data_IF_924480243376
#
_entry.id   IF_924480243376
#
_cell.length_a   1.000
_cell.length_b   1.000
_cell.length_c   1.000
_cell.angle_alpha   90.00
_cell.angle_beta   90.00
_cell.angle_gamma   90.00
#
_symmetry.space_group_name_H-M   'P 1'
#
loop_
_entity.id
_entity.type
_entity.pdbx_description
1 polymer ?
#
# COMPACT_ATOMS: atom_id res chain seq x y z
N UNK A 1 -6.23 -20.77 -17.42
CA UNK A 1 -6.02 -21.69 -18.59
C UNK A 1 -5.14 -21.01 -19.15
N UNK A 2 -6.14 -20.11 -20.27
CA UNK A 2 -3.82 -19.69 -21.54
C UNK A 2 -2.86 -19.34 -20.49
N UNK A 3 -2.53 -18.70 -19.44
CA UNK A 3 -1.37 -18.13 -18.77
C UNK A 3 -0.73 -19.56 -18.48
N UNK A 4 -1.13 -21.26 -18.19
CA UNK A 4 -0.74 -22.46 -17.70
C UNK A 4 -0.48 -22.61 -19.41
N UNK A 5 -1.03 -22.73 -20.53
CA UNK A 5 -0.42 -23.13 -21.52
C UNK A 5 0.47 -22.39 -22.13
N UNK A 6 0.61 -20.89 -21.41
CA UNK A 6 1.61 -20.22 -21.93
C UNK A 6 3.06 -20.68 -21.55
N UNK A 7 2.82 -20.62 -20.08
CA UNK A 7 4.09 -21.09 -19.16
C UNK A 7 4.46 -22.91 -19.90
N UNK A 8 3.82 -23.98 -20.20
CA UNK A 8 3.76 -25.08 -20.93
C UNK A 8 4.77 -25.02 -22.38
N UNK A 9 4.35 -23.71 -23.11
CA UNK A 9 4.43 -23.55 -24.40
C UNK A 9 6.18 -23.08 -24.55
N UNK A 10 6.47 -22.09 -22.79
CA UNK A 10 7.93 -21.58 -22.45
C UNK A 10 8.90 -22.78 -22.63
N UNK A 11 8.43 -23.78 -21.96
CA UNK A 11 9.33 -25.28 -21.54
C UNK A 11 9.64 -26.19 -22.71
N UNK A 12 9.10 -25.96 -23.76
CA UNK A 12 9.08 -26.76 -25.19
C UNK A 12 9.90 -25.76 -26.61
N UNK A 13 9.67 -24.58 -25.89
CA UNK A 13 10.24 -23.85 -27.81
C UNK A 13 11.42 -22.45 -26.37
N UNK A 14 12.75 -23.18 -26.50
CA UNK A 14 13.86 -22.22 -25.56
C UNK A 14 14.31 -20.64 -26.34
N UNK A 15 13.85 -20.96 -27.91
CA UNK A 15 14.46 -19.86 -29.00
C UNK A 15 13.47 -18.87 -28.45
N UNK A 16 12.10 -19.11 -28.33
CA UNK A 16 11.14 -17.96 -28.14
C UNK A 16 10.98 -17.63 -26.91
N UNK A 17 11.41 -18.20 -26.26
CA UNK A 17 11.53 -18.01 -24.19
C UNK A 17 12.82 -16.72 -24.60
N UNK A 18 14.17 -17.11 -25.59
CA UNK A 18 15.29 -15.87 -25.63
C UNK A 18 14.48 -14.91 -26.50
N UNK A 19 14.22 -15.21 -27.78
CA UNK A 19 13.40 -13.70 -27.74
C UNK A 19 12.54 -13.20 -27.26
N UNK A 20 11.55 -13.48 -26.63
CA UNK A 20 10.37 -12.75 -26.05
C UNK A 20 11.30 -11.92 -24.31
N UNK A 21 12.87 -12.33 -23.89
CA UNK A 21 13.74 -11.94 -23.15
C UNK A 21 14.33 -10.62 -23.45
N UNK A 22 14.85 -10.84 -24.77
CA UNK A 22 15.41 -10.04 -26.03
C UNK A 22 14.73 -8.64 -26.24
N UNK A 23 13.60 -8.92 -26.71
CA UNK A 23 12.35 -8.04 -27.03
C UNK A 23 11.99 -7.65 -26.11
N UNK A 24 10.92 -8.27 -25.39
CA UNK A 24 10.54 -7.33 -24.81
C UNK A 24 10.67 -6.89 -22.91
N UNK A 25 11.63 -8.17 -22.31
CA UNK A 25 11.82 -7.76 -20.88
C UNK A 25 13.29 -7.07 -21.24
N UNK A 26 14.13 -6.84 -21.98
CA UNK A 26 15.02 -6.18 -22.06
C UNK A 26 14.74 -4.59 -22.70
N UNK A 27 13.73 -4.56 -23.14
CA UNK A 27 13.12 -3.06 -23.73
C UNK A 27 12.30 -2.54 -22.54
N UNK A 28 11.27 -2.99 -21.54
CA UNK A 28 10.78 -2.69 -20.41
C UNK A 28 11.94 -2.07 -19.14
N UNK A 29 13.11 -3.35 -19.40
CA UNK A 29 14.43 -2.90 -18.12
C UNK A 29 14.86 -1.71 -19.36
N UNK A 30 14.99 -1.49 -20.41
CA UNK A 30 15.49 -0.15 -20.65
C UNK A 30 14.93 1.01 -20.26
N UNK A 31 13.33 0.46 -20.79
CA UNK A 31 12.11 1.87 -20.25
C UNK A 31 12.01 2.26 -18.84
N UNK A 32 12.24 1.27 -18.11
CA UNK A 32 12.73 1.64 -17.01
C UNK A 32 14.21 2.10 -16.35
N UNK A 33 14.69 2.08 -16.93
CA UNK A 33 16.11 2.46 -16.87
C UNK A 33 16.46 4.00 -17.23
N UNK A 34 15.81 4.24 -18.50
CA UNK A 34 14.99 5.47 -18.80
C UNK A 34 14.37 6.35 -18.21
N UNK A 35 12.92 5.91 -17.74
CA UNK A 35 12.31 6.54 -16.59
C UNK A 35 12.91 6.94 -15.27
N UNK A 36 13.72 5.98 -15.05
CA UNK A 36 14.80 6.33 -13.85
C UNK A 36 15.81 7.49 -14.39
N UNK A 37 16.08 7.91 -15.13
CA UNK A 37 17.11 8.88 -15.27
C UNK A 37 16.57 9.90 -15.30
N UNK A 38 15.04 10.41 -15.62
CA UNK A 38 14.24 11.43 -15.44
C UNK A 38 14.41 12.04 -14.17
N UNK A 39 14.64 13.39 -14.04
CA UNK A 39 15.13 14.18 -13.21
C UNK A 39 13.69 14.57 -12.03
N UNK A 40 12.87 14.19 -13.08
CA UNK A 40 11.07 13.94 -12.10
C UNK A 40 11.43 12.99 -11.38
N UNK A 41 11.74 11.34 -11.80
CA UNK A 41 11.47 10.66 -10.80
C UNK A 41 12.52 10.53 -9.63
N UNK A 42 13.37 10.75 -9.57
CA UNK A 42 14.60 11.08 -8.63
C UNK A 42 13.74 12.03 -7.48
N UNK A 43 13.36 12.89 -7.91
CA UNK A 43 12.96 13.66 -7.38
C UNK A 43 11.69 13.40 -6.80
N UNK A 44 10.82 12.30 -7.11
CA UNK A 44 9.52 11.73 -6.51
C UNK A 44 9.72 10.44 -5.45
N UNK A 45 11.05 10.31 -5.91
CA UNK A 45 11.72 9.11 -5.10
C UNK A 45 12.34 9.46 -3.46
N UNK A 46 13.10 10.73 -4.03
CA UNK A 46 13.08 11.44 -2.62
C UNK A 46 12.13 11.55 -1.60
N UNK A 47 10.97 12.66 -2.56
CA UNK A 47 9.81 12.67 -1.37
C UNK A 47 9.49 11.68 -0.65
N UNK A 48 9.01 10.32 -1.62
CA UNK A 48 8.50 9.16 -1.11
C UNK A 48 9.30 8.53 0.40
N UNK A 49 10.76 8.29 -0.03
CA UNK A 49 11.98 8.37 0.99
C UNK A 49 11.29 9.07 2.69
N UNK A 50 11.40 10.15 2.04
CA UNK A 50 11.22 11.22 3.27
C UNK A 50 9.71 10.79 3.91
N UNK A 51 9.09 10.73 3.11
CA UNK A 51 7.74 10.39 3.58
C UNK A 51 7.53 9.02 4.07
N UNK A 52 7.89 8.29 3.59
CA UNK A 52 8.02 6.72 4.35
C UNK A 52 8.83 7.14 5.68
N UNK A 53 10.31 7.34 5.96
CA UNK A 53 11.07 7.91 7.21
C UNK A 53 10.18 8.30 8.50
N UNK A 54 9.08 9.32 7.97
CA UNK A 54 8.77 9.88 8.63
C UNK A 54 7.32 9.57 9.45
N UNK A 55 6.36 8.70 8.23
CA UNK A 55 5.34 8.08 8.60
C UNK A 55 5.40 6.57 9.79
N UNK A 56 6.88 6.35 9.38
CA UNK A 56 7.27 5.40 10.25
C UNK A 56 7.93 5.32 11.40
N UNK A 57 7.90 6.69 11.62
CA UNK A 57 8.47 7.48 12.71
C UNK A 57 7.26 7.67 13.71
N UNK A 58 6.54 8.06 12.65
CA UNK A 58 4.89 8.56 13.24
C UNK A 58 4.25 7.13 13.79
N UNK A 59 4.57 5.82 13.16
CA UNK A 59 3.65 5.05 13.72
C UNK A 59 4.45 4.85 15.06
N UNK A 60 6.14 4.24 15.24
CA UNK A 60 6.22 3.94 16.44
C UNK A 60 5.91 4.82 17.70
N UNK A 61 5.66 6.40 17.56
CA UNK A 61 5.38 7.36 18.46
C UNK A 61 3.53 6.80 19.02
N UNK A 62 2.72 6.36 17.70
CA UNK A 62 1.33 6.23 18.17
C UNK A 62 1.43 4.54 18.89
N UNK A 63 1.99 3.86 18.64
CA UNK A 63 2.32 2.36 19.11
C UNK A 63 2.74 2.99 20.74
N UNK A 64 3.65 3.85 21.10
CA UNK A 64 4.21 3.85 22.74
C UNK A 64 3.11 4.16 23.17
N UNK A 65 2.00 5.40 22.52
CA UNK A 65 1.12 6.30 23.27
C UNK A 65 -0.44 5.56 23.44
N UNK A 66 -0.90 4.68 22.17
CA UNK A 66 -2.06 4.20 22.24
C UNK A 66 -2.02 2.66 22.42
N UNK A 67 -0.87 1.75 22.37
CA UNK A 67 -0.62 0.73 22.54
C UNK A 67 -0.66 0.31 21.04
N UNK A 68 -0.40 -1.27 20.78
CA UNK A 68 -0.38 -1.79 19.32
C UNK A 68 -1.90 -2.47 18.34
N UNK A 69 -2.51 -2.58 19.80
CA UNK A 69 -3.69 -3.05 19.06
C UNK A 69 -4.88 -1.88 18.73
N UNK A 70 -4.47 -0.27 19.40
CA UNK A 70 -5.52 0.95 18.64
C UNK A 70 -4.67 1.68 16.98
N UNK A 71 -3.16 1.20 17.29
CA UNK A 71 -2.36 1.44 16.20
C UNK A 71 -2.50 0.37 14.90
N UNK A 72 -2.60 -0.26 15.49
CA UNK A 72 -2.80 -1.74 13.79
C UNK A 72 -4.59 -1.38 13.37
N UNK A 73 -5.64 -1.04 14.42
CA UNK A 73 -7.04 -0.92 13.96
C UNK A 73 -6.90 0.97 12.82
N UNK A 74 -6.45 1.41 13.70
CA UNK A 74 -5.75 2.89 13.03
C UNK A 74 -5.26 2.58 11.55
N UNK A 75 -4.33 1.93 11.55
CA UNK A 75 -3.33 1.48 10.03
C UNK A 75 -4.32 0.81 9.26
N UNK A 76 -5.42 -0.09 9.23
CA UNK A 76 -6.43 -0.57 8.94
C UNK A 76 -7.33 0.51 8.08
N UNK A 77 -7.51 1.52 8.55
CA UNK A 77 -8.49 2.17 8.64
C UNK A 77 -7.71 3.30 7.53
N UNK A 78 -6.69 3.49 8.11
CA UNK A 78 -5.81 4.74 6.86
C UNK A 78 -5.36 3.60 5.53
N UNK A 79 -5.45 2.37 5.61
CA UNK A 79 -5.38 1.64 4.25
C UNK A 79 -6.87 1.59 3.64
N UNK A 80 -7.94 1.34 4.34
CA UNK A 80 -9.07 1.88 3.53
C UNK A 80 -9.62 3.29 2.48
N UNK A 81 -9.21 4.00 3.56
CA UNK A 81 -9.11 5.25 2.85
C UNK A 81 -8.08 5.35 1.29
N UNK A 82 -6.73 4.96 1.83
CA UNK A 82 -5.72 4.79 0.47
C UNK A 82 -6.35 4.51 -0.41
N UNK A 83 -6.63 2.89 -0.42
CA UNK A 83 -7.40 2.30 -1.22
C UNK A 83 -8.44 3.22 -1.85
N UNK A 84 -8.83 3.68 -1.62
CA UNK A 84 -10.62 4.33 -1.72
C UNK A 84 -10.52 5.88 -2.92
N UNK A 85 -9.05 6.65 -2.33
CA UNK A 85 -8.42 7.24 -3.09
C UNK A 85 -7.66 7.08 -4.34
N UNK A 86 -6.93 5.55 -3.87
CA UNK A 86 -6.17 4.80 -5.20
C UNK A 86 -7.37 4.97 -6.87
N UNK A 87 -8.23 3.97 -6.25
CA UNK A 87 -9.53 3.99 -7.23
C UNK A 87 -10.08 5.07 -7.61
N UNK A 88 -10.52 6.50 -7.58
CA UNK A 88 -11.01 7.40 -7.97
C UNK A 88 -9.93 8.04 -8.49
N UNK A 89 -8.54 7.66 -8.45
CA UNK A 89 -7.50 8.14 -8.77
C UNK A 89 -7.33 7.50 -9.97
N UNK A 90 -7.41 5.86 -10.23
CA UNK A 90 -7.28 5.08 -11.13
C UNK A 90 -8.63 5.18 -12.49
N UNK A 91 -9.44 5.82 -11.57
CA UNK A 91 -10.48 5.51 -12.81
C UNK A 91 -10.68 6.67 -13.30
N UNK A 92 -9.79 8.07 -12.65
CA UNK A 92 -10.00 9.24 -13.71
C UNK A 92 -8.18 9.94 -14.71
N UNK A 93 -7.49 8.62 -14.32
CA UNK A 93 -6.16 8.77 -15.12
C UNK A 93 -6.23 7.68 -15.90
N UNK A 94 -6.80 6.58 -15.48
CA UNK A 94 -6.54 5.15 -16.64
C UNK A 94 -7.67 4.72 -17.22
N UNK A 95 -8.71 5.07 -16.68
CA UNK A 95 -10.29 4.93 -17.47
C UNK A 95 -10.19 3.09 -16.24
N UNK A 96 -9.65 2.81 -15.81
CA UNK A 96 -9.36 1.42 -15.22
C UNK A 96 -11.06 1.00 -14.30
N UNK A 97 -10.83 -0.02 -14.21
CA UNK A 97 -11.94 -0.84 -13.73
C UNK A 97 -12.62 -0.03 -12.43
N UNK A 98 -13.87 0.04 -12.73
CA UNK A 98 -14.66 1.18 -11.21
C UNK A 98 -15.06 -0.39 -10.04
N UNK A 99 -14.92 1.13 -9.00
CA UNK A 99 -15.15 -0.17 -7.59
C UNK A 99 -16.85 -0.38 -7.91
N UNK A 100 -17.03 -2.30 -7.62
CA UNK A 100 -18.02 -2.66 -7.28
C UNK A 100 -18.62 -2.26 -6.21
N UNK A 101 -20.18 -2.34 -6.16
CA UNK A 101 -21.04 -1.95 -4.65
C UNK A 101 -20.37 -2.50 -3.58
N UNK A 102 -19.87 -3.75 -3.29
CA UNK A 102 -19.12 -4.57 -1.94
C UNK A 102 -18.27 -3.52 -1.61
N UNK A 103 -16.98 -2.71 -2.75
CA UNK A 103 -16.29 -2.21 -1.69
C UNK A 103 -15.92 -0.69 -1.44
N UNK A 104 -18.02 -0.09 -1.74
CA UNK A 104 -17.90 1.14 -1.32
C UNK A 104 -18.54 0.11 0.11
N UNK A 105 -19.50 -0.40 0.01
CA UNK A 105 -20.08 -1.08 1.46
C UNK A 105 -18.86 -1.47 2.30
N UNK A 106 -17.44 -2.23 1.79
CA UNK A 106 -16.88 -1.77 3.09
C UNK A 106 -16.04 -0.64 3.34
N UNK A 107 -15.84 0.33 2.26
CA UNK A 107 -15.41 1.63 3.33
C UNK A 107 -16.50 2.32 3.92
N UNK A 108 -17.78 2.24 4.24
CA UNK A 108 -18.62 2.46 5.13
C UNK A 108 -18.32 1.96 6.19
N UNK A 109 -18.40 0.17 6.16
CA UNK A 109 -18.08 -0.27 7.43
C UNK A 109 -17.23 0.19 7.90
N UNK A 110 -16.23 0.59 7.65
CA UNK A 110 -14.54 1.29 7.88
C UNK A 110 -14.65 2.44 8.61
N UNK A 111 -15.50 3.12 8.08
CA UNK A 111 -15.68 4.66 8.29
C UNK A 111 -16.90 4.29 9.62
N UNK A 112 -17.56 3.53 9.77
CA UNK A 112 -18.87 3.22 10.80
C UNK A 112 -17.87 2.59 12.31
N UNK A 113 -17.01 1.62 11.62
CA UNK A 113 -15.71 1.25 12.61
C UNK A 113 -14.58 2.80 13.35
N UNK A 114 -14.28 3.30 12.39
CA UNK A 114 -13.69 4.18 13.04
C UNK A 114 -14.84 5.19 13.81
N UNK A 115 -15.69 5.78 13.64
CA UNK A 115 -16.41 6.43 14.80
C UNK A 115 -16.58 5.88 15.78
N UNK A 116 -17.13 4.74 15.92
CA UNK A 116 -17.36 3.76 16.96
C UNK A 116 -16.08 4.22 17.91
N UNK A 117 -14.69 3.90 17.25
CA UNK A 117 -13.71 3.38 17.94
C UNK A 117 -13.58 5.00 18.33
N UNK A 118 -13.59 6.14 18.11
CA UNK A 118 -13.41 7.62 18.32
C UNK A 118 -14.86 8.08 19.29
N UNK A 119 -15.36 6.94 19.18
CA UNK A 119 -16.84 7.63 20.25
C UNK A 119 -16.57 6.62 21.31
N UNK A 120 -15.53 5.95 21.47
CA UNK A 120 -15.41 4.76 22.53
C UNK A 120 -14.27 5.34 23.42
N UNK A 121 -13.24 6.63 22.78
CA UNK A 121 -12.45 7.12 23.57
C UNK A 121 -12.46 8.32 24.37
N UNK A 122 -13.70 8.33 25.26
CA UNK A 122 -14.19 9.10 26.36
C UNK A 122 -14.80 8.22 27.74
N UNK A 123 -13.43 7.93 28.83
CA UNK A 123 -13.50 8.62 29.43
C UNK A 123 -12.28 7.84 30.81
N UNK A 124 -12.11 6.68 30.22
CA UNK A 124 -11.18 5.76 31.68
C UNK A 124 -10.10 5.01 31.46
N UNK A 125 -9.43 4.88 30.13
CA UNK A 125 -8.44 4.19 29.88
C UNK A 125 -6.74 4.90 28.84
N UNK A 126 -6.89 5.73 29.30
CA UNK A 126 -4.96 6.08 29.56
C UNK A 126 -4.45 4.53 30.08
N UNK A 127 -3.56 3.55 28.88
CA UNK A 127 -2.65 2.71 29.40
C UNK A 127 -1.62 3.12 30.24
N UNK A 128 -1.73 3.47 30.96
CA UNK A 128 -0.52 3.99 32.01
C UNK A 128 0.82 3.28 31.76
N UNK A 129 1.58 3.64 30.94
CA UNK A 129 3.37 3.16 31.20
C UNK A 129 3.06 2.13 32.26
N UNK A 130 2.95 0.74 32.00
CA UNK A 130 2.77 -0.38 33.11
C UNK A 130 4.75 -0.08 33.43
N UNK A 131 4.56 0.08 34.83
CA UNK A 131 5.76 0.25 35.51
C UNK A 131 7.23 -0.80 35.20
N UNK A 132 6.78 -1.65 34.41
CA UNK A 132 7.92 -2.24 33.33
C UNK A 132 8.64 -1.41 32.23
N UNK A 133 7.84 -1.02 31.61
CA UNK A 133 8.41 0.17 30.14
C UNK A 133 9.05 1.50 30.78
N UNK A 134 9.02 1.55 32.12
CA UNK A 134 10.12 2.67 32.85
C UNK A 134 11.53 2.86 32.75
N UNK A 135 12.02 1.22 32.71
CA UNK A 135 13.30 0.58 33.56
C UNK A 135 13.88 -0.09 32.72
N UNK A 136 13.38 0.18 30.88
CA UNK A 136 14.45 -0.68 29.95
C UNK A 136 14.92 0.35 29.10
#
# INVERSE_FOLDING_TARGET
AIEMLYMHAFNSLIVFLIADVVQDEIRDAFMYMMTSAHPLFSSVFVVLLLSGILLQFATFVCIEHNGALNTQILSNIRAAFQIFVAYFLSLYLFYDVSPGVLNYLGLLLTIAAAYYIYNQRNTDTIPQKTAWTSKA
#
